data_IF_413047777144
#
_entry.id   IF_413047777144
#
_cell.length_a   1.000
_cell.length_b   1.000
_cell.length_c   1.000
_cell.angle_alpha   90.00
_cell.angle_beta   90.00
_cell.angle_gamma   90.00
#
_symmetry.space_group_name_H-M   'P 1'
#
loop_
_entity.id
_entity.type
_entity.pdbx_description
1 polymer ?
#
# COMPACT_ATOMS: atom_id res chain seq x y z
N UNK A 1 50.79 25.35 35.70
CA UNK A 1 51.04 23.90 35.05
C UNK A 1 49.93 23.76 34.46
N UNK A 2 49.83 24.50 32.92
CA UNK A 2 50.25 23.69 31.79
C UNK A 2 50.94 22.53 31.79
N UNK A 3 50.00 21.93 30.86
CA UNK A 3 50.49 20.68 29.96
C UNK A 3 49.61 21.06 27.88
N UNK A 4 49.81 21.12 27.69
CA UNK A 4 49.28 21.35 26.40
C UNK A 4 50.42 20.52 25.42
N UNK A 5 50.01 19.22 24.97
CA UNK A 5 49.95 18.96 24.50
C UNK A 5 49.74 18.61 22.66
N UNK A 6 50.30 19.38 21.47
CA UNK A 6 50.11 19.43 20.14
C UNK A 6 50.48 18.00 19.47
N UNK A 7 49.83 17.76 18.36
CA UNK A 7 50.05 16.34 17.82
C UNK A 7 49.86 17.49 16.18
N UNK A 8 50.99 17.51 15.49
CA UNK A 8 51.13 18.30 13.77
C UNK A 8 49.70 17.37 12.88
N UNK A 9 49.34 18.46 11.99
CA UNK A 9 48.71 17.75 10.37
C UNK A 9 50.29 17.10 9.91
N UNK A 10 49.70 16.34 9.10
CA UNK A 10 50.05 15.71 7.56
C UNK A 10 49.25 15.81 6.87
N UNK A 11 48.33 16.04 5.73
CA UNK A 11 49.03 16.32 4.37
C UNK A 11 48.68 15.26 3.33
N UNK A 12 47.65 15.91 2.35
CA UNK A 12 47.97 15.04 1.42
C UNK A 12 46.37 14.73 0.19
N UNK A 13 46.08 16.38 -0.33
CA UNK A 13 46.13 15.56 -1.96
C UNK A 13 44.25 15.63 -1.86
N UNK A 14 43.65 16.58 -2.62
CA UNK A 14 42.62 16.72 -3.52
C UNK A 14 43.03 16.03 -5.06
N UNK A 15 41.91 15.57 -5.43
CA UNK A 15 41.74 15.39 -6.59
C UNK A 15 39.81 15.93 -7.38
N UNK A 16 39.61 16.75 -8.00
CA UNK A 16 38.50 16.84 -8.39
C UNK A 16 38.71 16.55 -9.79
N UNK A 17 37.01 15.49 -9.67
CA UNK A 17 37.34 15.16 -11.03
C UNK A 17 35.43 15.20 -11.75
N UNK A 18 35.47 16.30 -11.94
CA UNK A 18 33.99 16.86 -13.04
C UNK A 18 33.92 15.90 -14.07
N UNK A 19 32.82 15.49 -14.48
CA UNK A 19 32.68 14.24 -16.09
C UNK A 19 32.02 15.03 -16.34
N UNK A 20 31.58 15.84 -16.70
CA UNK A 20 30.02 16.33 -17.37
C UNK A 20 30.05 15.43 -18.99
N UNK A 21 29.13 14.66 -18.82
CA UNK A 21 28.28 14.30 -20.21
C UNK A 21 26.70 14.57 -20.09
N UNK A 22 26.55 15.70 -20.90
CA UNK A 22 25.33 15.87 -21.98
C UNK A 22 24.61 14.97 -23.01
N UNK A 23 24.10 14.40 -22.57
CA UNK A 23 23.19 13.81 -24.34
C UNK A 23 21.86 14.26 -24.01
N UNK A 24 21.65 15.30 -25.23
CA UNK A 24 20.18 15.19 -25.70
C UNK A 24 19.68 14.69 -26.73
N UNK A 25 18.66 13.60 -26.78
CA UNK A 25 18.10 13.45 -27.94
C UNK A 25 16.52 13.49 -27.44
N UNK A 26 15.73 14.30 -28.83
CA UNK A 26 14.35 14.79 -28.81
C UNK A 26 14.02 13.63 -29.52
N UNK A 27 12.78 13.46 -28.93
CA UNK A 27 12.25 12.40 -29.88
C UNK A 27 10.93 13.18 -29.49
N UNK A 28 9.92 13.68 -30.94
CA UNK A 28 9.29 14.71 -31.54
C UNK A 28 8.33 13.23 -31.38
N UNK A 29 6.70 13.10 -31.31
CA UNK A 29 5.62 12.20 -32.09
C UNK A 29 4.16 12.60 -31.51
N UNK A 30 3.73 13.71 -32.06
CA UNK A 30 2.39 14.46 -31.83
C UNK A 30 1.53 14.23 -33.09
N UNK A 31 0.51 14.16 -32.97
CA UNK A 31 -1.11 14.22 -34.11
C UNK A 31 -1.14 12.86 -34.40
N UNK A 32 -2.70 12.49 -34.22
CA UNK A 32 -3.72 14.22 -34.36
C UNK A 32 -5.16 12.88 -34.58
N UNK A 33 -6.00 13.94 -34.35
CA UNK A 33 -7.51 13.80 -33.76
C UNK A 33 -8.42 12.93 -35.40
N UNK A 34 -9.40 12.90 -34.32
CA UNK A 34 -10.94 13.34 -35.21
C UNK A 34 -11.45 12.31 -36.46
N UNK A 35 -12.48 11.63 -36.26
CA UNK A 35 -13.88 11.94 -36.97
C UNK A 35 -15.20 11.48 -35.95
N UNK A 36 -15.83 12.54 -35.18
CA UNK A 36 -17.31 12.16 -34.65
C UNK A 36 -18.13 11.99 -36.08
N UNK A 37 -19.59 11.62 -35.43
CA UNK A 37 -20.86 12.27 -36.35
C UNK A 37 -21.29 11.63 -37.24
N UNK A 38 -22.61 10.90 -37.04
CA UNK A 38 -24.02 11.19 -36.21
C UNK A 38 -25.15 9.88 -37.13
N UNK A 39 -25.96 10.41 -37.17
CA UNK A 39 -27.73 9.92 -36.35
C UNK A 39 -28.30 9.12 -37.54
N UNK A 40 -28.89 7.98 -36.58
CA UNK A 40 -30.73 8.25 -37.80
C UNK A 40 -31.20 8.20 -36.58
N UNK A 41 -32.18 9.04 -36.19
CA UNK A 41 -33.71 9.34 -36.31
C UNK A 41 -34.96 8.46 -35.32
N UNK A 42 -35.47 9.00 -34.85
CA UNK A 42 -36.71 8.92 -33.56
C UNK A 42 -37.70 7.63 -34.67
N UNK A 43 -38.07 7.20 -33.91
CA UNK A 43 -39.76 6.80 -34.09
C UNK A 43 -40.56 6.29 -32.37
N UNK A 44 -42.05 7.44 -32.46
CA UNK A 44 -41.89 7.10 -31.14
C UNK A 44 -43.55 6.06 -31.30
N UNK A 45 -43.95 5.41 -30.32
CA UNK A 45 -44.93 5.02 -29.99
C UNK A 45 -45.12 4.35 -28.74
N UNK A 46 -45.83 5.18 -27.73
CA UNK A 46 -46.88 4.64 -26.22
C UNK A 46 -47.94 3.20 -26.82
N UNK A 47 -47.83 2.35 -25.36
CA UNK A 47 -47.99 2.54 -24.31
C UNK A 47 -48.39 1.17 -23.72
N UNK A 48 -47.75 0.85 -22.30
CA UNK A 48 -48.76 -0.27 -21.42
C UNK A 48 -49.41 -1.40 -22.15
N UNK A 49 -48.72 -2.85 -21.12
CA UNK A 49 -49.53 -3.65 -21.09
C UNK A 49 -48.59 -4.72 -20.53
N UNK A 50 -49.11 -5.02 -19.58
CA UNK A 50 -48.55 -6.33 -18.82
C UNK A 50 -47.88 -7.44 -19.33
N UNK A 51 -46.48 -8.05 -18.89
CA UNK A 51 -46.58 -9.58 -19.17
C UNK A 51 -45.45 -10.03 -18.65
N UNK A 52 -45.74 -10.63 -17.51
CA UNK A 52 -44.67 -10.65 -16.81
C UNK A 52 -43.61 -11.93 -17.13
N UNK A 53 -42.18 -11.60 -17.57
CA UNK A 53 -41.65 -13.11 -17.43
C UNK A 53 -41.02 -12.76 -16.39
N UNK A 54 -40.82 -13.55 -15.43
CA UNK A 54 -39.87 -13.64 -14.46
C UNK A 54 -38.44 -14.37 -14.93
N UNK A 55 -37.38 -13.41 -15.21
CA UNK A 55 -35.79 -13.78 -14.95
C UNK A 55 -35.62 -13.87 -13.42
N UNK A 56 -35.59 -15.17 -13.20
CA UNK A 56 -35.18 -14.94 -12.05
C UNK A 56 -33.75 -14.72 -11.79
N UNK A 57 -33.96 -13.71 -10.35
CA UNK A 57 -32.47 -13.55 -10.35
C UNK A 57 -31.51 -14.32 -9.89
N UNK A 58 -30.24 -14.60 -10.74
CA UNK A 58 -29.08 -15.52 -9.77
C UNK A 58 -29.12 -15.49 -9.09
N UNK A 59 -29.30 -16.55 -7.56
CA UNK A 59 -28.84 -16.03 -6.59
C UNK A 59 -27.69 -15.72 -6.43
N UNK A 60 -27.44 -14.53 -5.78
CA UNK A 60 -26.33 -13.69 -5.13
C UNK A 60 -25.69 -14.98 -4.26
N UNK A 61 -24.64 -15.56 -4.93
CA UNK A 61 -23.63 -16.26 -3.49
C UNK A 61 -23.63 -15.30 -2.79
N UNK A 62 -24.47 -15.90 -1.97
CA UNK A 62 -24.12 -15.97 -0.44
C UNK A 62 -22.76 -15.29 -0.18
N UNK A 63 -22.10 -14.02 0.02
CA UNK A 63 -20.76 -13.82 0.59
C UNK A 63 -20.52 -14.52 1.83
N UNK A 64 -19.58 -15.46 1.90
CA UNK A 64 -19.28 -16.02 2.64
C UNK A 64 -18.73 -14.83 3.32
N UNK A 65 -18.78 -15.26 5.31
CA UNK A 65 -18.13 -14.05 6.18
C UNK A 65 -16.31 -13.65 5.38
N UNK A 66 -15.94 -13.05 5.63
CA UNK A 66 -14.72 -12.74 5.19
C UNK A 66 -13.63 -12.88 6.72
N UNK A 67 -12.44 -14.16 6.50
CA UNK A 67 -12.48 -14.65 8.06
C UNK A 67 -11.43 -13.34 8.19
N UNK A 68 -11.57 -12.97 9.53
CA UNK A 68 -10.31 -12.20 10.24
C UNK A 68 -9.56 -13.28 11.25
N UNK A 69 -8.29 -12.85 10.43
CA UNK A 69 -7.40 -14.12 11.68
C UNK A 69 -6.52 -13.15 12.35
N UNK A 70 -6.48 -11.87 12.56
CA UNK A 70 -6.04 -10.85 13.85
C UNK A 70 -6.92 -9.46 13.42
N UNK A 71 -7.11 -8.75 14.87
CA UNK A 71 -7.83 -7.54 14.66
C UNK A 71 -6.51 -7.10 15.68
N UNK A 72 -6.36 -5.64 14.96
CA UNK A 72 -5.23 -3.96 15.91
C UNK A 72 -6.16 -3.39 15.98
N UNK A 73 -6.32 -3.03 17.32
CA UNK A 73 -6.69 -1.81 18.13
C UNK A 73 -5.83 -0.88 17.65
N UNK A 74 -6.17 0.40 16.83
CA UNK A 74 -5.38 1.64 16.51
C UNK A 74 -5.94 2.84 17.54
N UNK A 75 -5.76 4.16 17.23
CA UNK A 75 -6.14 5.10 17.92
C UNK A 75 -7.32 5.84 17.45
N UNK A 76 -7.94 6.47 18.16
CA UNK A 76 -8.83 7.49 18.10
C UNK A 76 -10.12 6.43 17.01
N UNK A 77 -10.31 4.93 17.82
CA UNK A 77 -11.46 4.19 16.91
C UNK A 77 -10.96 3.59 15.72
N UNK A 78 -9.83 3.42 15.68
CA UNK A 78 -9.41 2.95 14.47
C UNK A 78 -9.32 1.21 14.14
N UNK A 79 -9.24 0.71 13.68
CA UNK A 79 -9.31 -0.78 13.69
C UNK A 79 -8.68 -1.49 12.58
N UNK A 80 -7.91 -2.08 12.28
CA UNK A 80 -7.04 -3.01 11.50
C UNK A 80 -7.48 -4.62 11.36
N UNK A 81 -8.49 -4.93 10.78
CA UNK A 81 -8.65 -6.82 10.62
C UNK A 81 -7.65 -6.73 9.35
N UNK A 82 -6.84 -8.25 9.73
CA UNK A 82 -5.73 -8.80 8.90
C UNK A 82 -6.81 -9.94 8.28
N UNK A 83 -7.22 -10.09 7.30
CA UNK A 83 -7.98 -11.28 6.57
C UNK A 83 -6.99 -12.78 6.20
N UNK A 84 -5.81 -12.31 6.03
CA UNK A 84 -4.82 -13.03 5.10
C UNK A 84 -3.28 -12.63 4.99
N UNK A 85 -2.54 -13.55 4.90
CA UNK A 85 -0.66 -13.45 5.52
C UNK A 85 -0.43 -14.89 4.26
N UNK A 86 -0.28 -14.18 2.98
CA UNK A 86 -0.24 -15.48 2.31
C UNK A 86 1.37 -15.22 1.35
N UNK A 87 2.03 -16.20 1.47
CA UNK A 87 3.41 -16.27 0.53
C UNK A 87 3.20 -16.43 -0.58
N UNK A 88 3.89 -16.11 -1.52
CA UNK A 88 3.75 -16.02 -3.13
C UNK A 88 4.76 -16.98 -3.14
N UNK A 89 4.71 -17.68 -4.47
CA UNK A 89 6.05 -18.56 -5.24
C UNK A 89 6.92 -17.25 -5.47
N UNK A 90 6.72 -16.26 -5.99
CA UNK A 90 7.43 -15.10 -5.99
C UNK A 90 8.71 -14.82 -5.39
N UNK A 91 8.61 -15.16 -3.76
CA UNK A 91 8.98 -14.61 -2.90
C UNK A 91 8.62 -13.57 -2.20
N UNK A 92 7.51 -13.24 -2.20
CA UNK A 92 6.73 -12.19 -1.72
C UNK A 92 5.62 -12.77 -0.67
N UNK A 93 5.38 -12.12 0.84
CA UNK A 93 4.67 -12.18 1.33
C UNK A 93 3.57 -10.89 1.63
N UNK A 94 2.18 -11.59 1.25
CA UNK A 94 0.94 -10.30 1.17
C UNK A 94 0.09 -10.42 2.33
N UNK A 95 0.01 -9.27 3.00
CA UNK A 95 -0.72 -9.11 4.02
C UNK A 95 -1.99 -8.53 3.76
N UNK A 96 -2.93 -9.07 3.58
CA UNK A 96 -4.56 -8.46 3.35
C UNK A 96 -5.61 -7.74 4.54
N UNK A 97 -6.56 -7.09 3.99
CA UNK A 97 -7.01 -7.04 5.39
C UNK A 97 -8.07 -5.17 5.23
N UNK A 98 -8.55 -5.09 6.00
CA UNK A 98 -9.71 -4.33 6.25
C UNK A 98 -9.91 -2.79 7.04
N UNK A 99 -9.11 -1.61 6.84
CA UNK A 99 -8.73 -0.31 7.84
C UNK A 99 -9.99 -0.02 8.14
N UNK A 100 -10.77 -0.01 9.60
CA UNK A 100 -12.03 0.96 9.53
C UNK A 100 -11.79 1.72 10.90
N UNK A 101 -12.81 2.87 10.28
CA UNK A 101 -12.83 3.70 11.79
C UNK A 101 -13.97 3.69 12.25
N UNK A 102 -14.28 2.82 13.34
CA UNK A 102 -15.15 2.44 14.38
C UNK A 102 -15.65 3.69 15.36
N UNK A 103 -15.04 4.78 15.11
CA UNK A 103 -15.21 6.33 16.23
C UNK A 103 -15.67 6.91 15.32
N UNK A 104 -16.64 7.90 15.96
CA UNK A 104 -17.42 9.15 15.53
C UNK A 104 -17.13 10.54 15.09
N UNK A 105 -15.31 10.22 14.54
CA UNK A 105 -14.93 12.00 13.58
C UNK A 105 -14.09 10.82 12.54
N UNK A 106 -13.49 11.60 11.39
CA UNK A 106 -12.65 11.28 11.18
C UNK A 106 -11.23 11.25 11.06
N UNK A 107 -10.40 10.34 10.98
CA UNK A 107 -9.22 10.04 11.51
C UNK A 107 -7.90 11.08 10.17
N UNK A 108 -7.32 11.19 10.89
CA UNK A 108 -6.45 12.34 9.79
C UNK A 108 -4.69 12.13 9.99
N UNK A 109 -4.49 11.57 11.06
CA UNK A 109 -3.35 11.37 11.65
C UNK A 109 -2.38 10.02 10.52
N UNK A 110 -2.46 10.27 9.66
CA UNK A 110 -2.29 9.08 8.76
C UNK A 110 -0.91 8.92 7.89
N UNK A 111 -0.15 10.33 8.47
CA UNK A 111 1.08 10.69 8.37
C UNK A 111 2.22 9.42 8.72
N UNK A 112 1.87 8.81 10.20
CA UNK A 112 2.36 7.65 10.59
C UNK A 112 2.46 6.85 9.99
N UNK A 113 1.67 6.74 9.08
CA UNK A 113 1.98 4.79 8.67
C UNK A 113 2.41 5.22 7.12
N UNK A 114 3.15 6.02 7.10
CA UNK A 114 4.15 6.50 6.10
C UNK A 114 4.98 5.73 5.82
N UNK A 115 5.38 5.70 4.88
CA UNK A 115 7.12 4.81 5.14
C UNK A 115 8.40 5.84 4.49
N UNK A 116 9.74 5.03 4.85
CA UNK A 116 10.63 6.82 3.99
C UNK A 116 10.78 6.11 2.46
N UNK A 117 9.70 6.40 1.73
CA UNK A 117 9.57 6.67 0.44
C UNK A 117 9.71 7.75 -0.17
N UNK A 118 10.72 7.59 -0.93
CA UNK A 118 11.84 8.27 -1.57
C UNK A 118 11.17 9.18 -2.92
N UNK A 119 10.27 10.68 -2.38
CA UNK A 119 9.54 11.22 -3.49
C UNK A 119 8.16 11.18 -3.64
N UNK A 120 7.43 12.09 -3.50
CA UNK A 120 5.98 11.82 -4.04
C UNK A 120 4.77 11.11 -3.94
N UNK A 121 5.38 9.87 -3.49
CA UNK A 121 4.67 8.76 -3.10
C UNK A 121 3.01 8.81 -2.27
N UNK A 122 3.09 9.93 -1.92
CA UNK A 122 1.48 10.58 -0.98
C UNK A 122 1.43 9.84 0.03
N UNK A 123 0.30 9.81 0.80
CA UNK A 123 -0.46 8.92 1.78
C UNK A 123 -0.23 7.03 1.45
N UNK A 124 0.52 6.70 2.37
CA UNK A 124 0.26 5.14 2.08
C UNK A 124 0.21 4.36 3.44
N UNK A 125 0.70 3.34 3.58
CA UNK A 125 0.27 2.21 4.74
C UNK A 125 1.91 1.65 4.77
N UNK A 126 2.86 2.59 3.84
CA UNK A 126 4.41 1.65 3.89
C UNK A 126 5.49 1.66 5.39
N UNK A 127 4.50 2.14 6.13
CA UNK A 127 5.25 2.26 7.53
C UNK A 127 5.03 0.64 8.42
N UNK A 128 4.37 0.12 7.32
CA UNK A 128 3.88 -1.69 8.24
C UNK A 128 5.09 -2.12 7.87
N UNK A 129 5.83 -2.86 9.06
CA UNK A 129 6.15 -3.92 9.00
C UNK A 129 5.94 -5.43 9.59
N UNK A 130 6.91 -6.31 9.39
CA UNK A 130 7.04 -7.60 9.81
C UNK A 130 8.13 -8.24 10.52
N UNK A 131 7.96 -8.72 11.55
CA UNK A 131 9.30 -8.98 12.54
C UNK A 131 9.16 -10.36 12.66
N UNK A 132 9.83 -11.21 11.88
CA UNK A 132 10.36 -12.86 12.56
C UNK A 132 11.08 -12.93 13.52
N UNK A 133 10.59 -13.37 14.50
CA UNK A 133 11.39 -13.09 15.99
C UNK A 133 12.51 -14.55 16.31
N UNK A 134 11.90 -15.62 15.51
CA UNK A 134 12.93 -16.94 15.47
C UNK A 134 14.22 -16.70 14.53
N UNK A 135 13.75 -15.44 12.89
CA UNK A 135 14.69 -15.46 12.02
C UNK A 135 15.43 -14.22 12.74
N UNK A 136 15.50 -13.21 13.97
CA UNK A 136 15.41 -12.01 14.27
C UNK A 136 15.97 -11.34 13.21
N UNK A 137 14.82 -10.98 12.22
CA UNK A 137 14.55 -10.17 11.18
C UNK A 137 13.47 -9.24 10.89
N UNK A 138 13.57 -8.27 10.91
CA UNK A 138 12.62 -7.10 10.66
C UNK A 138 12.50 -6.91 9.34
N UNK A 139 11.52 -6.91 8.54
CA UNK A 139 10.70 -6.65 7.26
C UNK A 139 10.03 -5.13 6.78
N UNK A 140 10.34 -4.94 5.94
CA UNK A 140 9.66 -3.27 5.39
C UNK A 140 9.12 -3.86 4.14
N UNK A 141 7.93 -3.16 3.95
CA UNK A 141 7.09 -2.61 2.86
C UNK A 141 8.03 -3.07 1.45
N UNK A 142 7.86 -3.76 0.50
CA UNK A 142 8.57 -3.76 -0.43
C UNK A 142 8.58 -2.43 -1.63
N UNK A 143 9.03 -2.32 -2.24
CA UNK A 143 8.84 -0.99 -3.55
C UNK A 143 9.08 -1.44 -4.78
N UNK A 144 8.63 -0.45 -5.92
CA UNK A 144 8.68 -1.10 -7.20
C UNK A 144 9.69 -0.20 -7.50
N UNK A 145 10.24 -0.40 -9.08
CA UNK A 145 11.62 0.63 -9.47
C UNK A 145 11.43 1.82 -9.54
N UNK A 146 10.27 1.89 -9.38
CA UNK A 146 10.23 4.15 -9.30
C UNK A 146 10.05 4.14 -7.61
N UNK A 147 10.50 3.38 -6.47
CA UNK A 147 10.59 3.47 -5.57
C UNK A 147 9.18 3.87 -4.62
N UNK A 148 7.85 3.66 -5.20
CA UNK A 148 6.50 3.41 -4.76
C UNK A 148 6.13 2.16 -3.84
N UNK A 149 5.35 2.49 -2.80
CA UNK A 149 5.18 1.11 -2.00
C UNK A 149 4.34 -0.06 -3.08
N UNK A 150 4.69 -1.46 -2.65
CA UNK A 150 3.69 -2.22 -2.62
C UNK A 150 2.81 -2.34 -1.77
N UNK A 151 1.98 -1.80 -1.41
CA UNK A 151 1.05 -1.88 -0.88
C UNK A 151 -0.38 -0.15 -0.73
N UNK A 152 -1.07 -0.31 -0.18
CA UNK A 152 -2.51 0.59 0.02
C UNK A 152 -1.74 2.21 -0.02
N UNK A 153 -2.65 2.83 -0.92
CA UNK A 153 -2.01 4.78 -0.87
C UNK A 153 -2.90 5.34 -0.81
N UNK A 154 -3.21 6.33 -0.68
CA UNK A 154 -3.88 7.61 -1.21
C UNK A 154 -5.30 7.26 0.36
N UNK A 155 -4.74 7.24 1.05
CA UNK A 155 -5.18 6.95 2.30
C UNK A 155 -4.87 8.36 3.48
N UNK A 156 -5.21 9.67 3.12
CA UNK A 156 -5.09 11.07 3.38
C UNK A 156 -6.03 11.04 4.89
N UNK A 157 -7.51 10.23 4.72
CA UNK A 157 -7.91 10.24 6.11
C UNK A 157 -8.95 8.91 6.16
N UNK A 158 -9.58 8.89 7.29
CA UNK A 158 -10.56 7.88 7.21
C UNK A 158 -12.01 8.24 7.84
N UNK A 159 -12.78 8.06 7.49
CA UNK A 159 -14.06 8.86 7.87
C UNK A 159 -14.88 8.13 8.55
N UNK A 160 -15.50 8.63 9.59
CA UNK A 160 -16.03 7.62 10.38
C UNK A 160 -17.66 6.84 9.69
N UNK A 161 -17.41 5.21 10.50
CA UNK A 161 -17.85 4.37 9.65
C UNK A 161 -17.09 3.96 8.59
N UNK A 162 -16.23 4.42 8.00
CA UNK A 162 -15.13 4.05 6.13
C UNK A 162 -14.98 2.89 6.70
N UNK A 163 -14.70 2.03 5.75
CA UNK A 163 -13.64 1.09 5.64
C UNK A 163 -12.74 0.75 4.23
N UNK A 164 -11.57 0.86 4.47
CA UNK A 164 -10.77 1.08 3.32
C UNK A 164 -10.56 -0.32 3.18
N UNK A 165 -10.04 -1.57 2.06
CA UNK A 165 -9.28 -2.62 2.30
C UNK A 165 -7.89 -2.08 1.74
N UNK A 166 -7.42 -2.81 3.04
CA UNK A 166 -5.96 -2.83 3.01
C UNK A 166 -5.13 -3.74 2.44
N UNK A 167 -4.35 -3.23 1.95
CA UNK A 167 -2.65 -4.76 1.67
C UNK A 167 -1.24 -4.02 1.87
N UNK A 168 -0.61 -4.74 1.98
CA UNK A 168 0.97 -4.69 2.59
C UNK A 168 1.88 -5.55 2.03
N UNK A 169 2.88 -5.44 0.91
CA UNK A 169 3.67 -6.73 0.18
C UNK A 169 5.05 -6.61 0.86
N UNK A 170 5.74 -7.75 1.41
CA UNK A 170 6.83 -7.81 2.08
C UNK A 170 7.87 -8.48 1.46
N UNK A 171 9.49 -8.55 1.21
CA UNK A 171 9.76 -10.02 0.80
C UNK A 171 9.46 -11.46 1.86
N UNK A 172 9.21 -12.33 1.56
CA UNK A 172 9.25 -13.34 1.96
C UNK A 172 9.68 -14.07 2.99
N UNK A 173 9.66 -14.61 4.50
CA UNK A 173 10.51 -14.68 5.31
C UNK A 173 11.28 -16.42 5.01
N UNK A 174 12.12 -17.04 5.87
CA UNK A 174 12.20 -18.27 5.12
C UNK A 174 11.10 -19.05 5.23
N UNK A 175 11.15 -19.99 4.36
CA UNK A 175 10.13 -21.27 4.46
C UNK A 175 9.59 -21.37 5.66
N UNK A 176 10.29 -21.89 6.29
CA UNK A 176 10.45 -22.45 8.24
C UNK A 176 9.67 -21.29 9.22
N UNK A 177 9.47 -20.49 8.43
CA UNK A 177 8.89 -18.92 9.48
C UNK A 177 7.32 -19.35 9.03
N UNK A 178 6.73 -20.07 9.86
CA UNK A 178 5.29 -19.69 10.21
C UNK A 178 4.55 -18.74 10.61
N UNK A 179 5.17 -17.86 10.95
CA UNK A 179 4.69 -16.65 11.95
C UNK A 179 5.44 -15.28 11.71
N UNK A 180 4.70 -14.43 11.93
CA UNK A 180 5.33 -13.17 12.11
C UNK A 180 4.42 -11.99 13.00
N UNK A 181 5.18 -11.21 13.69
CA UNK A 181 4.48 -10.13 14.74
C UNK A 181 4.10 -8.96 13.25
N UNK A 182 3.14 -8.73 13.15
CA UNK A 182 2.72 -7.12 12.12
C UNK A 182 2.49 -6.21 12.71
N UNK A 183 3.15 -5.22 12.21
CA UNK A 183 2.77 -3.56 13.08
C UNK A 183 2.48 -2.85 11.85
N UNK A 184 1.80 -1.39 12.67
CA UNK A 184 1.16 -0.33 11.64
C UNK A 184 1.47 0.70 12.81
N UNK A 185 2.13 1.60 12.50
CA UNK A 185 2.18 2.57 13.37
C UNK A 185 0.79 3.36 14.06
N UNK A 186 0.60 3.70 15.19
CA UNK A 186 -0.41 3.69 15.57
C UNK A 186 -1.74 2.93 15.81
N UNK A 187 -1.20 1.94 15.38
CA UNK A 187 -2.06 0.34 15.90
C UNK A 187 -1.38 -0.68 17.15
N UNK A 188 -1.73 -1.31 17.56
CA UNK A 188 -1.15 -2.28 18.47
C UNK A 188 -1.05 -3.09 17.45
N UNK A 189 0.26 -4.12 18.40
CA UNK A 189 0.87 -5.55 16.74
C UNK A 189 0.16 -6.36 17.18
N UNK A 190 0.38 -7.52 15.96
CA UNK A 190 -0.33 -8.54 16.39
C UNK A 190 0.79 -9.78 15.91
N UNK A 191 0.39 -10.90 16.48
CA UNK A 191 1.27 -11.90 15.78
C UNK A 191 0.34 -12.71 14.54
N UNK A 192 0.30 -12.69 13.70
CA UNK A 192 -0.47 -13.76 12.53
C UNK A 192 0.33 -14.41 11.87
N UNK A 193 -0.36 -15.68 11.94
CA UNK A 193 0.14 -16.94 10.84
C UNK A 193 0.40 -17.00 9.69
N UNK A 194 1.35 -17.22 8.90
CA UNK A 194 1.51 -16.95 7.22
C UNK A 194 1.25 -18.40 7.23
N UNK A 195 0.44 -18.04 5.72
CA UNK A 195 -0.37 -19.63 4.67
C UNK A 195 0.44 -19.79 3.81
N UNK A 196 0.66 -20.46 3.09
CA UNK A 196 1.11 -21.20 1.66
C UNK A 196 2.31 -21.21 1.98
#
# INVERSE_FOLDING_TARGET
MSMRRMVRVRGGMAVAGAAVMVVTLAGCGAGGDDKSAEPRKSGTAQSQGAGSQNVAPSASKSSEPTEVIATLNGQAGMTLEINSVRRDPGGFLTVSGNLKNTGSQSYKDTVAWRGIELKGTGESVAGATLVDKAGKKRYYVLRDTESRCLCTTGVSSVDAGQVIPFFAQFPAPPSSTSEVEFSLPTFATATVKISG
#
